data_IF_339620596215
#
_entry.id   IF_339620596215
#
_cell.length_a   1.000
_cell.length_b   1.000
_cell.length_c   1.000
_cell.angle_alpha   90.00
_cell.angle_beta   90.00
_cell.angle_gamma   90.00
#
_symmetry.space_group_name_H-M   'P 1'
#
loop_
_entity.id
_entity.type
_entity.pdbx_description
1 polymer ?
#
# COMPACT_ATOMS: atom_id res chain seq x y z
N UNK A 1 -19.63 7.87 -0.67
CA UNK A 1 -19.95 7.97 0.51
C UNK A 1 -18.56 7.99 1.37
N UNK A 2 -18.71 8.95 2.82
CA UNK A 2 -16.91 9.38 2.93
C UNK A 2 -16.53 8.19 3.46
N UNK A 3 -14.88 8.35 3.15
CA UNK A 3 -14.16 6.96 3.86
C UNK A 3 -13.48 7.48 5.16
N UNK A 4 -13.30 6.71 5.61
CA UNK A 4 -12.20 7.15 7.20
C UNK A 4 -11.27 7.39 7.05
N UNK A 5 -10.25 6.57 5.75
CA UNK A 5 -9.54 6.93 5.62
C UNK A 5 -8.78 7.49 4.31
N UNK A 6 -7.66 7.95 3.87
CA UNK A 6 -7.67 8.45 2.33
C UNK A 6 -5.85 8.26 2.30
N UNK A 7 -5.34 7.54 0.98
CA UNK A 7 -3.89 7.21 1.10
C UNK A 7 -3.35 7.36 -0.53
N UNK A 8 -2.87 7.64 -0.52
CA UNK A 8 -1.58 7.71 -2.37
C UNK A 8 -1.36 6.52 -2.20
N UNK A 9 -1.43 6.29 -3.61
CA UNK A 9 0.06 4.59 -4.29
C UNK A 9 -0.03 5.58 -5.58
N UNK A 10 1.94 5.29 -5.65
CA UNK A 10 2.43 5.30 -7.09
C UNK A 10 2.16 4.59 -7.86
N UNK A 11 1.44 4.73 -9.38
CA UNK A 11 1.24 4.24 -10.47
C UNK A 11 1.75 4.39 -11.40
N UNK A 12 2.15 3.65 -12.24
CA UNK A 12 2.25 3.57 -13.89
C UNK A 12 1.17 4.07 -14.47
N UNK A 13 1.53 5.59 -15.82
CA UNK A 13 0.43 5.48 -16.86
C UNK A 13 -0.72 4.45 -16.93
N UNK A 14 0.17 3.39 -17.27
CA UNK A 14 -0.48 2.77 -17.60
C UNK A 14 -1.57 1.29 -16.80
N UNK A 15 -1.07 1.98 -15.95
CA UNK A 15 -1.77 0.91 -14.48
C UNK A 15 -3.07 1.90 -13.72
N UNK A 16 -3.67 3.03 -14.69
CA UNK A 16 -4.38 3.85 -13.90
C UNK A 16 -5.93 3.26 -13.62
N UNK A 17 -6.75 3.20 -12.71
CA UNK A 17 -7.93 2.88 -12.35
C UNK A 17 -8.63 3.76 -12.87
N UNK A 18 -10.48 3.76 -13.20
CA UNK A 18 -11.66 4.35 -13.41
C UNK A 18 -11.94 4.81 -12.14
N UNK A 19 -11.95 5.86 -11.83
CA UNK A 19 -12.85 6.26 -10.57
C UNK A 19 -14.16 6.14 -10.12
N UNK A 20 -13.72 5.38 -8.78
CA UNK A 20 -15.33 5.21 -8.15
C UNK A 20 -15.39 3.25 -8.39
N UNK A 21 -13.74 2.65 -9.15
CA UNK A 21 -14.37 1.14 -9.08
C UNK A 21 -13.83 1.13 -7.41
N UNK A 22 -14.30 -0.48 -6.75
CA UNK A 22 -13.73 -0.80 -5.69
C UNK A 22 -13.20 -1.78 -5.88
N UNK A 23 -11.88 -2.03 -5.16
CA UNK A 23 -10.30 -2.53 -4.97
C UNK A 23 -11.13 -4.03 -4.21
N UNK A 24 -10.90 -4.88 -4.94
CA UNK A 24 -11.66 -6.28 -4.27
C UNK A 24 -10.01 -6.90 -3.50
N UNK A 25 -9.97 -8.22 -2.59
CA UNK A 25 -8.77 -9.02 -2.17
C UNK A 25 -8.69 -9.88 -3.28
N UNK A 26 -8.90 -9.89 -4.24
CA UNK A 26 -8.19 -10.61 -5.52
C UNK A 26 -7.43 -10.13 -5.63
N UNK A 27 -7.28 -8.73 -5.80
CA UNK A 27 -6.04 -7.98 -6.31
C UNK A 27 -4.67 -8.62 -5.78
N UNK A 28 -4.47 -9.64 -4.89
CA UNK A 28 -3.50 -10.26 -4.36
C UNK A 28 -3.58 -12.00 -4.24
N UNK A 29 -2.58 -12.00 -5.62
CA UNK A 29 -2.68 -13.85 -5.50
C UNK A 29 -1.88 -14.44 -4.56
N UNK A 30 -1.94 -15.77 -4.17
CA UNK A 30 -1.40 -16.61 -3.33
C UNK A 30 -0.18 -16.90 -3.78
N UNK A 31 1.00 -16.82 -2.68
CA UNK A 31 2.28 -16.82 -2.75
C UNK A 31 3.04 -15.79 -2.97
N UNK A 32 2.42 -14.69 -3.49
CA UNK A 32 2.31 -13.30 -3.86
C UNK A 32 3.49 -12.66 -2.31
N UNK A 33 4.37 -11.90 -3.01
CA UNK A 33 5.22 -11.32 -1.91
C UNK A 33 5.07 -9.41 -1.54
N UNK A 34 4.24 -9.00 -0.35
CA UNK A 34 4.06 -7.94 -0.50
C UNK A 34 4.92 -6.54 0.95
N UNK A 35 4.53 -5.51 0.44
CA UNK A 35 5.26 -5.14 1.92
C UNK A 35 4.05 -4.67 2.22
N UNK A 36 4.08 -4.23 3.71
CA UNK A 36 2.97 -3.62 4.41
C UNK A 36 3.41 -2.60 5.12
N UNK A 37 2.74 -1.46 5.17
CA UNK A 37 3.16 0.12 6.22
C UNK A 37 2.21 -0.01 7.14
N UNK A 38 2.53 0.67 8.24
CA UNK A 38 1.92 1.39 9.01
C UNK A 38 2.19 1.61 10.15
N UNK A 39 1.38 1.87 11.29
CA UNK A 39 1.62 2.88 12.18
C UNK A 39 2.20 1.81 13.21
N UNK A 40 3.65 1.83 13.15
CA UNK A 40 4.38 1.21 14.61
C UNK A 40 3.35 1.44 16.50
N UNK A 41 3.41 0.26 16.76
CA UNK A 41 2.77 0.47 18.34
C UNK A 41 3.67 1.71 19.51
N UNK A 42 3.03 2.47 19.77
CA UNK A 42 3.82 3.80 20.47
C UNK A 42 4.20 3.04 21.79
N UNK A 43 5.42 3.64 22.52
CA UNK A 43 5.86 3.11 23.62
C UNK A 43 6.00 4.21 24.42
N UNK A 44 5.93 5.29 24.33
CA UNK A 44 5.56 6.88 25.03
C UNK A 44 7.23 6.84 25.07
N UNK A 45 7.52 7.27 26.13
CA UNK A 45 8.90 8.21 26.18
C UNK A 45 9.83 6.48 26.76
N UNK A 46 11.01 6.16 25.86
CA UNK A 46 12.06 4.94 26.47
C UNK A 46 12.94 5.21 26.39
N UNK A 47 13.78 4.53 27.64
CA UNK A 47 14.83 4.59 27.75
C UNK A 47 16.22 3.75 27.12
N UNK A 48 17.41 4.53 26.85
CA UNK A 48 18.04 3.84 26.60
C UNK A 48 18.35 2.25 26.41
N UNK A 49 17.68 1.33 26.78
CA UNK A 49 18.14 -0.27 27.11
C UNK A 49 16.96 -0.60 25.92
N UNK A 50 15.64 -0.17 26.47
CA UNK A 50 14.28 -0.22 25.69
C UNK A 50 14.28 0.44 24.14
N UNK A 51 14.89 1.41 24.23
CA UNK A 51 14.83 1.86 22.79
C UNK A 51 15.93 1.85 21.99
N UNK A 52 17.21 1.36 22.22
CA UNK A 52 18.39 0.71 21.59
C UNK A 52 18.98 -0.20 21.85
N UNK A 53 18.76 -0.88 23.00
CA UNK A 53 19.23 -2.57 22.98
C UNK A 53 20.78 -1.98 23.73
N UNK A 54 20.85 -1.20 24.71
CA UNK A 54 21.90 -0.77 25.48
C UNK A 54 22.36 -2.03 26.92
N UNK A 55 23.27 -2.73 26.94
CA UNK A 55 23.28 -3.83 28.13
C UNK A 55 23.31 -3.40 29.63
N UNK A 56 23.41 -1.58 29.67
CA UNK A 56 23.21 -1.08 31.19
C UNK A 56 24.70 -1.39 31.73
N UNK A 57 24.87 -1.38 32.92
CA UNK A 57 25.66 -1.64 34.20
C UNK A 57 25.66 -2.66 34.97
N UNK A 58 26.39 -3.30 35.66
CA UNK A 58 26.05 -4.09 36.93
C UNK A 58 25.21 -4.01 37.66
N UNK A 59 24.67 -4.91 38.03
CA UNK A 59 23.38 -5.19 39.13
C UNK A 59 23.87 -4.42 40.87
N UNK A 60 25.65 -5.27 40.64
CA UNK A 60 26.09 -5.73 42.03
C UNK A 60 27.61 -4.76 41.79
N UNK A 61 28.31 -5.43 42.94
CA UNK A 61 29.44 -4.83 42.91
C UNK A 61 29.94 -3.43 42.63
N UNK A 62 29.92 -2.45 43.97
CA UNK A 62 28.96 -0.85 44.04
C UNK A 62 29.18 0.09 43.21
N UNK A 63 28.18 -0.34 41.90
CA UNK A 63 27.24 0.49 41.19
C UNK A 63 26.14 0.97 41.89
N UNK A 64 26.05 2.01 42.06
CA UNK A 64 24.86 3.28 42.50
C UNK A 64 24.29 4.05 41.40
N UNK A 65 23.10 3.62 41.60
CA UNK A 65 21.90 3.95 41.12
C UNK A 65 22.17 4.20 39.45
N UNK A 66 23.14 3.45 39.00
CA UNK A 66 23.24 3.50 37.51
C UNK A 66 23.05 2.24 36.43
N UNK A 67 22.65 1.69 37.17
CA UNK A 67 21.90 0.33 36.53
C UNK A 67 21.66 0.32 34.98
N UNK A 68 20.68 1.24 34.82
CA UNK A 68 20.19 1.52 33.86
C UNK A 68 20.56 2.98 32.87
N UNK A 69 21.33 3.39 33.22
CA UNK A 69 22.00 4.40 32.75
C UNK A 69 22.48 3.81 31.16
N UNK A 70 22.63 5.33 29.97
CA UNK A 70 23.20 5.33 28.96
C UNK A 70 24.54 4.79 28.86
N UNK A 71 25.20 5.11 29.82
CA UNK A 71 26.66 5.29 29.71
C UNK A 71 27.48 6.63 29.30
N UNK A 72 28.42 6.17 29.16
CA UNK A 72 29.54 8.05 28.40
C UNK A 72 28.43 8.04 26.84
N UNK A 73 28.37 9.08 26.69
CA UNK A 73 27.52 9.91 26.12
C UNK A 73 28.46 10.42 24.97
N UNK A 74 29.75 11.58 25.17
CA UNK A 74 31.01 12.01 24.49
C UNK A 74 32.09 11.60 25.26
N UNK A 75 33.68 12.47 24.34
CA UNK A 75 34.71 12.32 25.10
C UNK A 75 34.98 13.77 25.61
N UNK A 76 35.81 13.80 26.28
CA UNK A 76 36.72 15.02 27.16
C UNK A 76 37.00 16.41 26.26
N UNK A 77 38.03 16.32 26.36
CA UNK A 77 38.52 17.42 25.35
C UNK A 77 38.25 18.12 23.87
N UNK A 78 38.51 16.58 22.87
CA UNK A 78 38.38 16.91 21.50
C UNK A 78 37.40 15.78 21.24
N UNK A 79 36.20 16.07 20.98
CA UNK A 79 35.52 17.33 20.29
C UNK A 79 34.79 17.90 20.94
N UNK A 80 34.76 17.99 21.92
CA UNK A 80 33.86 19.03 23.13
C UNK A 80 32.38 18.66 23.39
N UNK A 81 31.77 17.56 23.04
CA UNK A 81 30.69 18.12 22.14
C UNK A 81 30.20 16.39 22.03
N UNK A 82 28.54 16.28 22.19
CA UNK A 82 27.84 15.40 21.59
C UNK A 82 27.62 15.47 20.21
N UNK A 83 27.84 14.12 19.66
CA UNK A 83 27.43 14.22 18.09
C UNK A 83 26.06 13.95 17.83
N UNK A 84 25.83 14.70 16.91
CA UNK A 84 24.75 14.59 16.17
C UNK A 84 23.58 13.02 15.43
N UNK A 85 22.71 12.59 16.53
CA UNK A 85 22.40 11.21 16.30
C UNK A 85 22.71 10.26 16.93
N UNK A 86 23.36 10.54 18.03
CA UNK A 86 23.92 9.82 19.04
C UNK A 86 22.46 9.03 19.67
N UNK A 87 22.60 8.25 19.87
CA UNK A 87 21.38 7.15 20.61
C UNK A 87 21.22 7.80 22.26
N UNK A 88 19.95 8.36 22.15
CA UNK A 88 19.51 8.54 23.74
C UNK A 88 17.83 8.08 23.99
N UNK A 89 17.35 8.17 25.22
CA UNK A 89 16.50 7.88 25.13
C UNK A 89 15.27 9.41 24.80
N UNK A 90 14.04 8.92 24.50
CA UNK A 90 13.05 9.66 24.16
C UNK A 90 12.05 9.00 23.57
N UNK A 91 11.18 9.65 22.84
CA UNK A 91 10.02 8.90 21.98
C UNK A 91 10.36 7.31 21.33
N UNK A 92 9.58 6.26 21.37
CA UNK A 92 9.51 5.59 21.05
C UNK A 92 7.95 4.75 19.96
N UNK A 93 8.18 4.49 19.14
CA UNK A 93 6.97 4.04 18.15
C UNK A 93 6.39 5.32 17.72
N UNK A 94 4.89 4.96 17.23
CA UNK A 94 4.32 5.68 16.65
C UNK A 94 4.39 6.40 15.54
N UNK A 95 5.79 5.91 14.82
CA UNK A 95 6.06 6.09 13.60
C UNK A 95 5.94 5.26 12.62
N UNK A 96 5.89 5.71 11.07
CA UNK A 96 5.01 4.78 9.95
C UNK A 96 6.37 3.86 9.84
N UNK A 97 6.49 2.53 9.67
CA UNK A 97 6.77 1.77 9.42
C UNK A 97 6.33 0.27 8.19
N UNK A 98 7.67 0.25 7.62
CA UNK A 98 7.06 -0.83 6.67
C UNK A 98 8.02 -1.97 6.43
N UNK A 99 7.31 -3.39 6.59
CA UNK A 99 7.64 -4.20 7.00
C UNK A 99 7.57 -4.74 5.36
N UNK A 100 9.01 -5.38 4.83
CA UNK A 100 8.84 -5.89 3.90
C UNK A 100 9.16 -7.49 3.51
N UNK A 101 8.91 -7.63 2.32
CA UNK A 101 8.78 -9.26 1.60
C UNK A 101 7.85 -10.07 2.97
N UNK A 102 6.85 -9.55 2.82
CA UNK A 102 5.89 -10.49 3.71
C UNK A 102 5.18 -11.26 2.26
N UNK A 103 4.65 -12.80 2.81
CA UNK A 103 3.70 -13.87 1.99
C UNK A 103 2.93 -13.65 2.13
N UNK A 104 1.72 -13.86 0.74
CA UNK A 104 0.33 -13.84 0.77
C UNK A 104 0.34 -15.30 1.03
N UNK A 105 -0.67 -16.34 2.03
CA UNK A 105 -0.78 -17.34 2.25
C UNK A 105 -2.36 -17.58 1.49
N UNK A 106 -3.23 -16.92 1.49
CA UNK A 106 -4.74 -17.12 0.88
C UNK A 106 -5.31 -15.59 0.71
N UNK A 107 -6.28 -15.74 0.62
CA UNK A 107 -7.52 -14.52 -0.24
C UNK A 107 -8.61 -15.28 0.00
N UNK A 108 -9.50 -14.42 0.49
CA UNK A 108 -10.98 -14.91 0.91
C UNK A 108 -11.83 -13.52 0.30
N UNK A 109 -12.35 -13.71 -1.35
CA UNK A 109 -12.93 -12.92 -1.97
C UNK A 109 -14.03 -12.57 -1.27
N UNK A 110 -15.02 -13.47 -0.89
CA UNK A 110 -16.58 -13.14 -0.32
C UNK A 110 -16.74 -12.57 1.22
N UNK A 111 -15.20 -13.00 1.91
CA UNK A 111 -15.37 -11.80 3.28
C UNK A 111 -14.09 -10.97 2.97
N UNK A 112 -13.39 -10.64 2.17
CA UNK A 112 -12.57 -9.55 2.03
C UNK A 112 -11.02 -9.49 2.60
N UNK A 113 -10.99 -10.76 2.92
CA UNK A 113 -10.13 -11.14 3.54
C UNK A 113 -8.37 -11.27 3.33
N UNK A 114 -7.19 -10.91 3.89
CA UNK A 114 -5.75 -10.91 3.11
C UNK A 114 -5.44 -11.90 4.34
N UNK A 115 -4.66 -12.94 3.98
CA UNK A 115 -3.96 -13.77 5.23
C UNK A 115 -2.38 -13.40 4.78
N UNK A 116 -1.78 -13.11 5.75
CA UNK A 116 -0.45 -12.63 5.64
C UNK A 116 0.83 -13.31 6.42
N UNK A 117 1.42 -14.18 6.06
CA UNK A 117 2.76 -14.92 6.75
C UNK A 117 3.51 -14.05 6.77
N UNK A 118 3.47 -13.28 8.26
CA UNK A 118 4.62 -12.33 9.49
C UNK A 118 4.10 -11.46 10.08
N UNK A 119 5.12 -10.44 10.91
CA UNK A 119 4.69 -8.88 11.36
C UNK A 119 4.25 -8.39 10.54
N UNK A 120 3.16 -7.80 10.97
CA UNK A 120 2.76 -6.40 10.39
C UNK A 120 2.37 -5.16 11.45
N UNK A 121 3.16 -4.41 10.86
CA UNK A 121 3.31 -3.33 12.32
C UNK A 121 1.93 -1.95 12.63
N UNK A 122 2.24 -1.94 13.53
CA UNK A 122 1.10 -1.93 14.53
C UNK A 122 -0.27 -2.70 15.55
N UNK A 123 -0.53 -1.84 15.33
CA UNK A 123 -1.89 -2.72 16.77
C UNK A 123 -3.15 -3.35 16.22
N UNK A 124 -3.64 -4.41 16.67
CA UNK A 124 -5.17 -4.92 15.98
C UNK A 124 -5.96 -3.77 15.99
N UNK A 125 -6.44 -4.00 14.60
CA UNK A 125 -7.38 -2.82 14.10
C UNK A 125 -7.38 -1.53 13.30
N UNK A 126 -5.95 -1.53 13.56
CA UNK A 126 -4.61 -0.20 12.80
C UNK A 126 -4.97 -0.51 11.28
N UNK A 127 -5.16 0.67 10.90
CA UNK A 127 -4.77 0.91 9.16
C UNK A 127 -3.41 0.52 9.04
N UNK A 128 -3.36 -0.30 7.57
CA UNK A 128 -2.54 -0.95 7.11
C UNK A 128 -2.58 -0.46 5.27
N UNK A 129 -1.25 -0.15 5.19
CA UNK A 129 -1.37 0.37 3.37
C UNK A 129 -0.28 -1.45 3.07
N UNK A 130 -0.93 -1.97 2.23
CA UNK A 130 -0.66 -3.35 1.56
C UNK A 130 -0.07 -2.54 -0.13
N UNK A 131 0.76 -3.39 -0.56
CA UNK A 131 1.57 -2.81 -1.55
C UNK A 131 2.55 -4.20 -2.32
N UNK A 132 2.84 -4.42 -3.56
CA UNK A 132 3.48 -5.26 -4.15
C UNK A 132 4.95 -4.98 -3.31
N UNK A 133 5.58 -5.90 -3.31
CA UNK A 133 6.95 -6.10 -2.65
C UNK A 133 7.95 -5.87 -3.91
N UNK A 134 8.31 -4.49 -3.36
CA UNK A 134 9.60 -4.03 -4.00
C UNK A 134 11.04 -4.86 -4.61
N UNK A 135 10.76 -5.68 -3.91
CA UNK A 135 12.65 -6.22 -3.90
C UNK A 135 12.07 -7.63 -4.33
N UNK A 136 10.96 -8.51 -5.05
CA UNK A 136 10.75 -9.60 -5.14
C UNK A 136 9.57 -9.56 -6.58
N UNK A 137 10.24 -10.43 -7.54
CA UNK A 137 8.88 -10.29 -9.02
C UNK A 137 7.77 -10.74 -8.50
N UNK A 138 6.78 -9.76 -9.39
CA UNK A 138 5.30 -10.22 -9.24
C UNK A 138 4.76 -11.89 -9.81
N UNK A 139 4.66 -12.50 -9.24
CA UNK A 139 3.73 -13.90 -10.00
C UNK A 139 3.61 -13.75 -11.42
N UNK A 140 3.55 -14.87 -12.03
CA UNK A 140 3.19 -14.69 -13.83
C UNK A 140 1.90 -14.65 -14.08
N UNK A 141 1.20 -14.90 -12.88
CA UNK A 141 -0.65 -14.69 -12.68
C UNK A 141 -1.61 -13.66 -12.23
N UNK A 142 -0.36 -12.31 -11.15
CA UNK A 142 -1.41 -11.10 -10.89
C UNK A 142 -1.48 -10.57 -11.57
N UNK A 143 -3.32 -9.99 -11.52
CA UNK A 143 -3.90 -9.08 -11.91
C UNK A 143 -3.39 -8.08 -12.23
N UNK A 144 -3.23 -7.30 -13.47
CA UNK A 144 -2.62 -6.04 -14.38
C UNK A 144 -3.60 -5.27 -14.70
N UNK A 145 -4.00 -3.79 -14.31
CA UNK A 145 -3.57 -2.78 -13.26
C UNK A 145 -4.52 -3.66 -11.85
N UNK A 146 -5.24 -5.03 -11.67
CA UNK A 146 -6.00 -5.30 -10.74
C UNK A 146 -7.39 -5.82 -10.82
N UNK A 147 -7.55 -6.41 -9.28
CA UNK A 147 -9.50 -7.31 -9.17
C UNK A 147 -9.96 -6.05 -8.87
N UNK A 148 -10.78 -5.37 -9.80
CA UNK A 148 -12.04 -4.84 -9.28
C UNK A 148 -13.30 -4.86 -9.62
N UNK A 149 -14.33 -4.51 -8.61
CA UNK A 149 -15.94 -4.99 -9.03
C UNK A 149 -16.01 -3.32 -9.13
N UNK A 150 -16.79 -3.47 -10.73
CA UNK A 150 -16.75 -2.03 -11.58
C UNK A 150 -18.27 -1.60 -10.77
N UNK A 151 -18.63 -0.64 -10.08
CA UNK A 151 -19.81 0.19 -9.65
C UNK A 151 -21.01 0.30 -10.71
N UNK A 152 -22.18 -0.38 -10.45
CA UNK A 152 -23.48 -1.09 -10.89
C UNK A 152 -23.73 0.48 -12.04
N UNK A 153 -23.17 1.57 -12.23
CA UNK A 153 -23.39 2.43 -12.95
C UNK A 153 -22.94 2.06 -14.63
N UNK A 154 -21.69 1.20 -14.23
CA UNK A 154 -20.92 1.26 -15.34
C UNK A 154 -21.17 -0.25 -16.12
N UNK A 155 -21.91 -1.01 -15.28
CA UNK A 155 -23.31 -2.25 -16.06
C UNK A 155 -24.39 -2.13 -17.17
N UNK A 156 -24.29 -1.16 -17.31
CA UNK A 156 -25.45 -0.75 -18.18
C UNK A 156 -24.42 -1.78 -19.67
N UNK A 157 -24.46 -2.47 -20.17
CA UNK A 157 -23.59 -2.44 -21.27
C UNK A 157 -24.03 -1.00 -22.33
N UNK A 158 -23.19 -0.55 -23.33
CA UNK A 158 -23.17 0.07 -24.26
C UNK A 158 -23.81 -0.71 -25.48
N UNK A 159 -25.54 -0.68 -25.43
CA UNK A 159 -25.87 -1.06 -26.41
C UNK A 159 -25.50 -0.30 -27.98
N UNK A 160 -24.96 -1.00 -28.64
CA UNK A 160 -25.06 -0.87 -29.76
C UNK A 160 -24.87 0.56 -30.47
N UNK A 161 -23.69 0.78 -30.66
CA UNK A 161 -23.66 2.07 -32.22
C UNK A 161 -22.08 1.41 -33.25
N UNK A 162 -23.16 0.13 -33.62
CA UNK A 162 -22.43 -0.12 -34.90
C UNK A 162 -23.74 -1.10 -35.94
N UNK A 163 -24.02 -0.30 -36.93
CA UNK A 163 -24.75 -0.71 -38.21
C UNK A 163 -26.04 -0.37 -38.28
N UNK A 164 -26.34 0.69 -38.87
CA UNK A 164 -27.70 0.90 -39.92
C UNK A 164 -27.42 1.56 -41.00
N UNK A 165 -27.26 1.11 -42.03
CA UNK A 165 -27.49 1.31 -43.24
C UNK A 165 -26.97 0.41 -44.21
N UNK A 166 -27.51 -0.46 -45.36
CA UNK A 166 -28.69 0.00 -45.39
C UNK A 166 -29.68 -0.86 -46.20
N UNK A 167 -30.94 -1.16 -46.61
CA UNK A 167 -31.79 -1.69 -46.91
C UNK A 167 -32.33 -0.95 -47.97
N UNK A 168 -32.92 -1.77 -49.39
CA UNK A 168 -33.91 -0.98 -49.97
C UNK A 168 -35.40 -0.89 -50.55
N UNK A 169 -35.39 0.51 -51.05
CA UNK A 169 -36.88 0.54 -51.54
C UNK A 169 -36.79 0.93 -53.11
N UNK A 170 -36.75 0.24 -53.78
CA UNK A 170 -37.55 -0.13 -55.40
C UNK A 170 -37.77 1.06 -56.26
N UNK A 171 -37.11 1.32 -57.68
CA UNK A 171 -37.56 1.12 -58.68
C UNK A 171 -39.14 2.12 -59.21
N UNK A 172 -38.62 3.16 -60.08
CA UNK A 172 -39.24 3.73 -61.50
C UNK A 172 -38.77 4.37 -62.20
N UNK A 173 -38.63 3.85 -63.20
CA UNK A 173 -38.13 4.16 -64.83
C UNK A 173 -37.52 5.72 -65.23
N UNK A 174 -36.37 5.31 -65.63
CA UNK A 174 -36.30 6.19 -67.43
C UNK A 174 -36.73 6.27 -68.18
N UNK A 175 -37.41 7.68 -68.64
CA UNK A 175 -37.62 7.95 -70.05
C UNK A 175 -37.43 9.67 -70.08
N UNK A 176 -35.85 9.89 -70.57
CA UNK A 176 -35.98 10.16 -72.42
C UNK A 176 -36.70 11.76 -72.56
N UNK A 177 -36.00 12.61 -73.05
CA UNK A 177 -36.44 13.61 -73.91
C UNK A 177 -36.22 15.28 -73.67
N UNK A 178 -35.76 16.43 -74.76
CA UNK A 178 -35.78 17.43 -74.95
C UNK A 178 -35.23 18.22 -73.62
N UNK A 179 -34.38 19.16 -74.53
CA UNK A 179 -34.52 20.35 -75.47
C UNK A 179 -34.60 21.87 -74.59
N UNK A 180 -33.58 22.70 -74.47
CA UNK A 180 -34.17 24.28 -74.81
C UNK A 180 -35.20 24.96 -73.86
N UNK A 181 -34.62 25.84 -73.68
CA UNK A 181 -34.93 27.50 -73.29
C UNK A 181 -34.46 28.06 -72.30
#
# INVERSE_FOLDING_TARGET
>A
EPKRKVAEFRVSPENMIDVGAEITADHFVEGQFVDASGTSIGKGFAGGMKRHGFGGLRASHGVSINHRSLGSTGQCQDPGKVFKGKKMAGHMGDVSVTTQNLRVVKTDVDRGLIMIRGAVPGSKGGWVLLRDAVKRALPDGAPVPGAFRKSAEDQAPAKSVAAEGPADAEQAQSAQGGENA
#
